data_IF_068424398161
#
_entry.id   IF_068424398161
#
_cell.length_a   1.000
_cell.length_b   1.000
_cell.length_c   1.000
_cell.angle_alpha   90.00
_cell.angle_beta   90.00
_cell.angle_gamma   90.00
#
_symmetry.space_group_name_H-M   'P 1'
#
loop_
_entity.id
_entity.type
_entity.pdbx_description
1 polymer ?
#
# COMPACT_ATOMS: atom_id res chain seq x y z
N UNK A 1 -0.38 -15.95 -14.89
CA UNK A 1 0.28 -14.84 -15.52
C UNK A 1 -0.62 -13.32 -14.93
N UNK A 2 0.01 -12.29 -15.37
CA UNK A 2 -0.12 -10.84 -14.35
C UNK A 2 -1.30 -10.05 -15.83
N UNK A 3 -2.24 -9.34 -15.60
CA UNK A 3 -2.69 -8.38 -16.62
C UNK A 3 -2.97 -7.16 -16.52
N UNK A 4 -3.52 -6.07 -17.10
CA UNK A 4 -3.28 -4.86 -17.29
C UNK A 4 -4.78 -4.51 -17.19
N UNK A 5 -5.34 -3.39 -16.50
CA UNK A 5 -6.86 -2.71 -16.50
C UNK A 5 -6.46 -2.01 -16.82
N UNK A 6 -7.83 -1.39 -17.64
CA UNK A 6 -7.79 0.76 -17.49
C UNK A 6 -7.86 1.53 -16.11
N UNK A 7 -7.54 2.31 -16.06
CA UNK A 7 -7.51 3.67 -15.23
C UNK A 7 -8.70 3.91 -15.33
N UNK A 8 -9.11 4.47 -14.13
CA UNK A 8 -10.72 5.24 -14.25
C UNK A 8 -10.53 6.95 -14.01
N UNK A 9 -10.67 8.00 -14.67
CA UNK A 9 -10.54 9.28 -14.35
C UNK A 9 -8.70 9.38 -15.03
N UNK A 10 -8.42 10.60 -14.36
CA UNK A 10 -6.66 11.16 -14.69
C UNK A 10 -5.89 9.95 -14.45
N UNK A 11 -4.95 10.22 -14.75
CA UNK A 11 -3.19 9.46 -14.55
C UNK A 11 -2.48 10.18 -12.71
N UNK A 12 -2.39 9.62 -12.43
CA UNK A 12 -0.93 10.35 -11.44
C UNK A 12 -0.19 11.63 -12.15
N UNK A 13 -0.34 12.70 -11.24
CA UNK A 13 -0.02 14.01 -12.18
C UNK A 13 1.54 14.17 -11.86
N UNK A 14 2.24 12.47 -11.24
CA UNK A 14 3.71 13.17 -11.15
C UNK A 14 4.70 11.84 -11.26
N UNK A 15 6.07 11.87 -11.11
CA UNK A 15 6.61 10.92 -11.42
C UNK A 15 6.41 9.85 -10.07
N UNK A 16 5.97 8.80 -10.12
CA UNK A 16 5.66 7.72 -9.23
C UNK A 16 6.57 7.36 -8.32
N UNK A 17 8.05 7.43 -8.41
CA UNK A 17 9.01 7.21 -7.19
C UNK A 17 9.27 8.41 -6.77
N UNK A 18 8.72 9.36 -6.90
CA UNK A 18 9.08 11.35 -6.61
C UNK A 18 8.54 11.16 -5.66
N UNK A 19 7.10 11.41 -5.42
CA UNK A 19 6.25 11.22 -4.43
C UNK A 19 6.72 10.42 -3.32
N UNK A 20 5.62 10.78 -1.93
CA UNK A 20 5.61 10.10 -0.82
C UNK A 20 4.23 9.45 -0.96
N UNK A 21 2.93 9.61 -1.82
CA UNK A 21 1.77 9.39 -1.88
C UNK A 21 1.77 7.94 -2.36
N UNK A 22 2.67 7.99 -3.25
CA UNK A 22 3.01 6.02 -4.28
C UNK A 22 4.04 5.31 -3.34
N UNK A 23 4.90 6.18 -2.94
CA UNK A 23 6.04 5.73 -2.60
C UNK A 23 6.29 5.82 -1.38
N UNK A 24 6.33 4.87 -0.53
CA UNK A 24 6.07 4.87 0.77
C UNK A 24 7.44 5.04 1.56
N UNK A 25 8.69 4.70 1.01
CA UNK A 25 9.92 4.76 1.78
C UNK A 25 10.19 5.83 1.25
N UNK A 26 10.00 6.70 0.35
CA UNK A 26 10.18 7.89 0.51
C UNK A 26 9.39 8.81 0.90
N UNK A 27 8.22 8.65 1.15
CA UNK A 27 7.67 9.53 2.46
C UNK A 27 8.46 9.51 3.48
N UNK A 28 8.79 8.23 3.96
CA UNK A 28 9.76 7.88 5.27
C UNK A 28 8.66 7.40 6.59
N UNK A 29 9.15 7.34 7.30
CA UNK A 29 8.51 7.34 8.47
C UNK A 29 9.53 6.84 10.05
N UNK A 30 8.86 7.30 11.26
CA UNK A 30 9.31 6.91 12.40
C UNK A 30 9.19 6.13 13.46
N UNK A 31 9.95 5.38 14.11
CA UNK A 31 9.54 4.36 15.20
C UNK A 31 8.51 5.11 16.50
N UNK A 32 7.63 4.24 16.49
CA UNK A 32 6.90 4.75 17.95
C UNK A 32 7.02 3.26 18.96
N UNK A 33 7.38 3.88 20.19
CA UNK A 33 6.07 2.92 21.27
C UNK A 33 5.24 3.06 21.35
N UNK A 34 4.66 1.91 20.75
CA UNK A 34 2.97 1.79 21.05
C UNK A 34 2.83 0.25 21.56
N UNK A 35 1.70 0.06 21.62
CA UNK A 35 1.57 -1.39 21.89
C UNK A 35 1.29 -2.13 21.02
N UNK A 36 2.04 -3.43 20.63
CA UNK A 36 2.23 -4.24 19.57
C UNK A 36 0.83 -5.37 19.46
N UNK A 37 -0.05 -5.07 19.88
CA UNK A 37 -1.69 -5.64 19.83
C UNK A 37 -2.94 -5.16 18.78
N UNK A 38 -3.79 -6.13 18.59
CA UNK A 38 -4.64 -5.72 18.02
C UNK A 38 -5.88 -4.52 18.69
N UNK A 39 -6.14 -3.19 18.20
CA UNK A 39 -6.53 -2.58 19.11
C UNK A 39 -8.33 -2.64 18.51
N UNK A 40 -9.06 -2.83 19.43
CA UNK A 40 -10.40 -2.95 19.76
C UNK A 40 -11.07 -1.53 19.66
N UNK A 41 -11.19 -1.33 18.05
CA UNK A 41 -12.21 0.56 18.19
C UNK A 41 -13.27 -0.02 17.90
N UNK A 42 -14.12 1.29 18.56
CA UNK A 42 -16.06 1.16 18.53
C UNK A 42 -16.06 1.42 17.53
N UNK A 43 -17.73 1.49 17.19
CA UNK A 43 -18.06 2.23 15.57
C UNK A 43 -18.57 1.21 14.48
N UNK A 44 -19.20 1.45 13.38
CA UNK A 44 -19.46 0.62 12.42
C UNK A 44 -18.01 -0.02 11.79
N UNK A 45 -18.30 -0.92 11.01
CA UNK A 45 -17.27 -2.02 10.31
C UNK A 45 -18.01 -1.98 8.88
N UNK A 46 -16.74 -1.18 8.10
CA UNK A 46 -17.12 -1.83 6.67
C UNK A 46 -16.86 -3.51 6.18
N UNK A 47 -17.83 -3.85 5.86
CA UNK A 47 -17.72 -5.51 5.73
C UNK A 47 -16.96 -5.61 4.32
N UNK A 48 -16.52 -4.25 3.08
CA UNK A 48 -16.16 -4.59 2.28
C UNK A 48 -14.70 -4.25 2.27
N UNK A 49 -13.93 -3.48 3.62
CA UNK A 49 -12.59 -3.40 3.78
C UNK A 49 -11.20 -4.23 3.64
N UNK A 50 -10.63 -4.01 2.54
CA UNK A 50 -9.40 -4.92 2.37
C UNK A 50 -9.13 -5.52 4.05
N UNK A 51 -9.06 -6.63 4.02
CA UNK A 51 -8.29 -7.81 5.34
C UNK A 51 -7.15 -8.35 4.88
N UNK A 52 -6.35 -7.96 5.70
CA UNK A 52 -4.74 -7.81 6.11
C UNK A 52 -4.59 -9.51 6.22
N UNK A 53 -5.00 -10.15 6.86
CA UNK A 53 -5.09 -11.64 7.35
C UNK A 53 -5.14 -12.51 6.32
N UNK A 54 -5.27 -12.18 5.20
CA UNK A 54 -5.49 -12.60 3.58
C UNK A 54 -4.08 -12.45 3.05
N UNK A 55 -3.23 -11.59 3.21
CA UNK A 55 -1.64 -11.33 3.09
C UNK A 55 -1.24 -12.41 2.57
N UNK A 56 -1.32 -13.63 4.01
CA UNK A 56 -0.84 -14.76 4.44
C UNK A 56 -1.10 -15.97 3.78
N UNK A 57 -0.49 -16.75 3.83
CA UNK A 57 -0.90 -18.30 3.47
C UNK A 57 -0.07 -19.34 4.61
N UNK A 58 -1.23 -19.78 5.47
CA UNK A 58 -2.26 -19.57 5.59
C UNK A 58 -2.79 -18.55 6.23
N UNK A 59 -3.95 -17.91 5.82
CA UNK A 59 -4.74 -16.48 6.64
C UNK A 59 -4.42 -16.53 7.61
N UNK A 60 -3.63 -15.76 8.50
CA UNK A 60 -3.73 -15.64 9.97
C UNK A 60 -3.08 -14.05 10.28
N UNK A 61 -3.15 -14.07 11.16
CA UNK A 61 -2.69 -12.41 12.46
C UNK A 61 -1.45 -12.73 12.72
N UNK A 62 -0.38 -12.04 12.23
CA UNK A 62 0.86 -12.54 12.15
C UNK A 62 1.36 -11.54 13.86
N UNK A 63 2.36 -12.50 14.77
CA UNK A 63 2.84 -11.13 15.67
C UNK A 63 3.10 -9.77 15.26
N UNK A 64 2.71 -8.79 15.52
CA UNK A 64 3.20 -7.51 15.78
C UNK A 64 4.59 -7.30 16.21
N UNK A 65 5.57 -6.76 15.02
CA UNK A 65 7.25 -6.50 15.76
C UNK A 65 7.38 -5.40 16.06
N UNK A 66 7.20 -4.40 15.17
CA UNK A 66 6.73 -2.97 15.72
C UNK A 66 5.91 -1.65 15.10
N UNK A 67 5.82 -0.67 15.39
CA UNK A 67 5.15 0.36 15.11
C UNK A 67 6.14 1.30 14.66
N UNK A 68 5.28 1.93 14.17
CA UNK A 68 5.71 3.25 13.08
C UNK A 68 4.56 4.20 12.59
N UNK A 69 4.96 5.65 12.89
CA UNK A 69 4.12 6.61 12.51
C UNK A 69 4.47 7.03 10.76
N UNK A 70 4.17 7.16 9.97
CA UNK A 70 4.64 8.03 8.75
C UNK A 70 4.34 9.21 8.46
N UNK A 71 5.36 9.75 7.83
CA UNK A 71 5.76 11.24 7.54
C UNK A 71 4.36 11.76 7.02
N UNK A 72 3.71 13.17 7.01
CA UNK A 72 3.15 13.66 5.92
C UNK A 72 3.45 14.14 4.89
N UNK A 73 3.16 14.77 4.07
CA UNK A 73 3.61 14.95 3.00
C UNK A 73 3.07 16.23 2.20
N UNK A 74 4.68 16.83 2.48
CA UNK A 74 4.12 18.18 1.98
C UNK A 74 4.32 18.96 0.35
N UNK A 75 3.74 19.30 -0.06
CA UNK A 75 3.27 19.58 -1.94
C UNK A 75 3.60 20.94 -2.22
N UNK A 76 3.84 22.11 -0.98
CA UNK A 76 4.48 23.19 -1.17
C UNK A 76 5.63 23.17 -1.53
N UNK A 77 6.18 23.62 -2.57
CA UNK A 77 7.51 24.15 -2.74
C UNK A 77 8.66 24.51 -2.14
N UNK A 78 7.67 25.95 -1.70
CA UNK A 78 8.04 26.75 -0.38
C UNK A 78 8.67 26.31 0.94
N UNK A 79 7.52 24.57 1.14
CA UNK A 79 7.48 24.05 2.47
C UNK A 79 8.41 22.91 2.54
N UNK A 80 8.94 22.69 0.77
CA UNK A 80 10.63 21.98 0.17
C UNK A 80 11.43 22.17 -0.09
N UNK A 81 11.84 23.30 0.14
CA UNK A 81 12.99 23.72 -0.33
C UNK A 81 13.25 23.78 -1.81
N UNK A 82 12.21 23.94 -2.41
CA UNK A 82 11.88 24.14 -4.16
C UNK A 82 11.82 22.69 -4.79
N UNK A 83 11.66 21.69 -4.01
CA UNK A 83 11.07 20.10 -4.17
C UNK A 83 9.98 20.69 -5.40
N UNK A 84 9.56 20.29 -6.73
CA UNK A 84 9.15 20.09 -7.26
C UNK A 84 7.68 18.99 -7.27
N UNK A 85 8.15 18.00 -6.39
CA UNK A 85 7.12 16.84 -5.98
C UNK A 85 6.63 16.43 -4.49
N UNK A 86 7.09 17.61 -3.77
CA UNK A 86 6.76 17.31 -2.71
C UNK A 86 8.04 17.00 -1.73
N UNK A 87 8.04 16.81 -0.50
CA UNK A 87 8.93 16.42 0.63
C UNK A 87 8.11 15.84 2.23
N UNK A 88 8.95 14.86 2.87
CA UNK A 88 8.06 14.37 4.00
C UNK A 88 8.07 15.73 4.80
N UNK A 89 7.18 15.45 5.70
CA UNK A 89 7.08 16.64 6.62
C UNK A 89 6.66 15.94 8.04
N UNK A 90 5.94 16.97 9.34
CA UNK A 90 6.44 15.90 10.36
C UNK A 90 5.42 14.36 10.21
N UNK A 91 5.72 13.89 11.46
CA UNK A 91 4.85 12.68 11.45
C UNK A 91 2.91 12.62 11.59
N UNK A 92 2.45 12.09 10.69
CA UNK A 92 1.00 11.90 11.10
C UNK A 92 0.51 11.85 12.52
N UNK A 93 -0.10 12.24 13.00
CA UNK A 93 -0.45 11.95 14.58
C UNK A 93 -1.69 12.13 14.96
N UNK A 94 -2.92 11.75 13.90
CA UNK A 94 -4.27 11.58 13.80
C UNK A 94 -4.58 9.95 14.87
N UNK A 95 -3.71 9.06 14.62
CA UNK A 95 -3.59 7.76 14.87
C UNK A 95 -1.86 7.65 15.49
N UNK A 96 -1.38 6.99 16.57
CA UNK A 96 -0.52 6.48 17.41
C UNK A 96 0.38 5.71 16.48
N UNK A 97 0.08 4.58 15.61
CA UNK A 97 0.16 3.87 14.58
C UNK A 97 -0.54 4.37 12.99
N UNK A 98 0.57 4.48 12.41
CA UNK A 98 0.10 4.54 11.16
C UNK A 98 0.46 3.29 9.75
N UNK A 99 1.95 2.74 10.52
CA UNK A 99 2.56 1.38 9.65
C UNK A 99 3.05 0.08 10.44
N UNK A 100 2.48 -0.60 10.51
CA UNK A 100 2.88 -1.96 11.59
C UNK A 100 3.94 -2.32 10.49
N UNK A 101 4.91 -3.24 11.62
CA UNK A 101 5.70 -4.40 11.59
C UNK A 101 5.23 -6.02 11.85
N UNK A 102 5.09 -6.32 10.95
CA UNK A 102 4.50 -7.53 10.59
C UNK A 102 5.27 -8.52 11.01
N UNK A 103 5.29 -10.04 11.70
CA UNK A 103 6.50 -11.20 11.25
C UNK A 103 5.88 -11.81 10.27
N UNK A 104 6.92 -12.18 8.95
CA UNK A 104 7.33 -12.86 8.09
C UNK A 104 8.50 -14.26 8.19
N UNK A 105 8.15 -15.05 7.20
CA UNK A 105 9.32 -15.97 7.36
C UNK A 105 9.37 -15.65 6.00
N UNK A 106 11.40 -15.31 6.06
CA UNK A 106 12.33 -15.01 4.17
C UNK A 106 11.19 -16.04 3.45
N UNK A 107 10.70 -15.36 2.19
CA UNK A 107 10.63 -15.91 1.38
C UNK A 107 9.04 -16.76 1.31
N UNK A 108 8.45 -16.07 2.56
CA UNK A 108 6.80 -16.48 2.79
C UNK A 108 5.75 -16.14 1.46
N UNK A 109 5.44 -16.46 1.00
CA UNK A 109 4.44 -16.20 -0.29
C UNK A 109 3.77 -15.01 0.34
N UNK A 110 3.10 -13.80 -0.61
CA UNK A 110 2.23 -12.84 -0.54
C UNK A 110 1.47 -12.47 -1.25
N UNK A 111 0.15 -12.56 -0.79
CA UNK A 111 -0.78 -11.63 -1.71
C UNK A 111 -1.62 -10.82 -0.91
N UNK A 112 -2.61 -9.97 -2.32
CA UNK A 112 -3.05 -8.79 -1.63
C UNK A 112 -4.03 -9.26 -0.55
N UNK A 113 -4.13 -7.96 0.30
CA UNK A 113 -5.57 -7.72 1.42
C UNK A 113 -6.71 -8.36 0.74
N UNK A 114 -7.46 -9.16 0.96
CA UNK A 114 -8.71 -9.66 0.68
C UNK A 114 -9.94 -8.91 0.41
N UNK A 115 -10.65 -8.78 -0.40
CA UNK A 115 -11.60 -7.97 -0.57
C UNK A 115 -12.90 -8.62 -1.42
N UNK A 116 -13.89 -8.18 -0.98
CA UNK A 116 -15.00 -8.70 -1.45
C UNK A 116 -15.86 -8.27 -2.88
N UNK A 117 -15.68 -7.32 -2.93
CA UNK A 117 -16.09 -6.27 -4.27
C UNK A 117 -14.70 -6.25 -5.23
N UNK A 118 -15.04 -5.88 -6.59
CA UNK A 118 -14.47 -6.34 -7.57
C UNK A 118 -14.36 -4.31 -8.40
N UNK A 119 -12.70 -4.42 -8.60
CA UNK A 119 -12.43 -3.05 -9.00
C UNK A 119 -12.63 -3.13 -10.27
N UNK A 120 -12.55 -4.11 -11.23
CA UNK A 120 -12.69 -4.66 -12.71
C UNK A 120 -13.45 -5.92 -13.18
N UNK A 121 -14.14 -6.14 -14.64
CA UNK A 121 -14.77 -7.33 -14.21
C UNK A 121 -13.69 -8.47 -14.30
N UNK A 122 -13.65 -9.80 -14.44
CA UNK A 122 -12.68 -10.89 -14.03
C UNK A 122 -11.79 -11.06 -12.83
N UNK A 123 -12.53 -10.68 -11.60
CA UNK A 123 -11.87 -10.46 -10.19
C UNK A 123 -11.00 -10.09 -10.20
N UNK A 124 -11.15 -9.07 -10.53
CA UNK A 124 -9.65 -8.10 -9.92
C UNK A 124 -10.40 -7.36 -8.90
N UNK A 125 -9.22 -7.14 -7.86
CA UNK A 125 -9.44 -6.62 -6.32
C UNK A 125 -8.77 -5.46 -5.85
N UNK A 126 -7.45 -5.56 -6.54
CA UNK A 126 -6.90 -4.16 -6.30
C UNK A 126 -5.97 -3.77 -7.92
N UNK A 127 -5.53 -2.61 -7.98
CA UNK A 127 -4.42 -2.01 -8.93
C UNK A 127 -2.87 -1.78 -8.15
N UNK A 128 -2.15 -2.23 -9.07
CA UNK A 128 -0.92 -1.64 -8.54
C UNK A 128 -0.45 -0.29 -8.83
N UNK A 129 -0.73 0.74 -7.86
CA UNK A 129 -0.08 2.38 -7.97
C UNK A 129 1.21 2.20 -8.29
N UNK A 130 1.97 1.52 -7.17
CA UNK A 130 3.41 1.16 -7.37
C UNK A 130 3.89 0.52 -7.13
N UNK A 131 5.07 0.59 -7.58
CA UNK A 131 5.95 -1.32 -7.22
C UNK A 131 7.51 -0.75 -7.49
N UNK A 132 8.38 -1.39 -6.95
CA UNK A 132 9.81 -1.40 -6.89
C UNK A 132 10.14 -2.99 -6.42
N UNK A 133 11.64 -3.04 -6.25
CA UNK A 133 11.97 -4.38 -5.92
C UNK A 133 12.02 -4.95 -4.48
N UNK A 134 11.21 -3.74 -3.52
CA UNK A 134 11.45 -4.12 -1.91
C UNK A 134 9.43 -3.16 -1.72
N UNK A 135 9.34 -2.59 -2.08
CA UNK A 135 7.73 -2.29 -2.13
C UNK A 135 7.22 -2.20 -3.01
N UNK A 136 5.42 -2.53 -2.75
CA UNK A 136 3.98 -2.15 -3.85
C UNK A 136 3.18 -1.36 -3.25
N UNK A 137 2.53 -0.18 -3.63
CA UNK A 137 1.02 -0.07 -3.27
C UNK A 137 0.02 -0.36 -4.22
N UNK A 138 -1.00 -0.60 -3.24
CA UNK A 138 -2.44 -1.38 -3.68
C UNK A 138 -3.39 -0.20 -3.69
N UNK A 139 -4.16 -0.03 -4.73
CA UNK A 139 -5.45 0.55 -4.91
C UNK A 139 -6.67 -0.07 -5.01
N UNK A 140 -7.53 0.26 -4.19
CA UNK A 140 -8.97 -0.86 -3.80
C UNK A 140 -9.89 0.17 -4.80
N UNK A 141 -9.66 1.15 -5.92
CA UNK A 141 -10.30 1.31 -6.61
C UNK A 141 -9.58 1.17 -8.31
N UNK A 142 -10.07 1.97 -9.33
CA UNK A 142 -9.53 1.76 -10.58
C UNK A 142 -8.76 3.66 -10.87
N UNK A 143 -9.10 4.13 -9.95
CA UNK A 143 -8.11 5.26 -9.83
C UNK A 143 -6.90 5.71 -9.33
N UNK A 144 -5.74 5.99 -10.52
CA UNK A 144 -4.58 6.12 -10.00
C UNK A 144 -4.09 7.37 -9.50
N UNK A 145 -4.34 7.32 -8.02
CA UNK A 145 -4.25 8.48 -6.71
C UNK A 145 -4.46 7.39 -5.37
N UNK A 146 -3.94 7.68 -4.69
CA UNK A 146 -4.20 7.50 -3.09
C UNK A 146 -5.50 8.00 -2.82
N UNK A 147 -6.19 9.02 -2.82
CA UNK A 147 -7.12 9.88 -2.75
C UNK A 147 -8.60 8.94 -2.50
N UNK A 148 -7.93 7.75 -3.36
CA UNK A 148 -9.74 7.46 -3.20
C UNK A 148 -9.55 6.02 -3.20
N UNK A 149 -10.81 5.79 -1.95
CA UNK A 149 -10.60 4.52 -1.55
C UNK A 149 -9.89 4.00 -0.61
N UNK A 150 -9.95 2.84 -0.27
CA UNK A 150 -8.72 2.00 0.33
C UNK A 150 -7.68 1.82 -0.56
N UNK A 151 -6.41 1.84 0.35
CA UNK A 151 -5.00 1.71 -0.26
C UNK A 151 -4.17 1.13 0.59
N UNK A 152 -3.10 -0.07 0.10
CA UNK A 152 -2.37 -0.50 0.98
C UNK A 152 -0.91 -0.70 0.59
N UNK A 153 0.40 0.11 1.65
CA UNK A 153 1.30 0.01 0.96
C UNK A 153 2.08 -1.47 2.07
N UNK A 154 2.90 -1.61 1.33
CA UNK A 154 3.62 -3.22 1.45
C UNK A 154 4.48 -2.82 1.66
N UNK A 155 5.69 -2.82 2.29
CA UNK A 155 7.35 -2.74 2.52
C UNK A 155 7.55 -4.26 2.73
N UNK A 156 8.83 -4.09 2.34
CA UNK A 156 9.81 -5.49 2.65
C UNK A 156 8.91 -6.70 2.03
N UNK A 157 9.12 -6.48 1.04
CA UNK A 157 8.17 -7.61 -0.47
C UNK A 157 9.08 -7.54 -1.23
N UNK A 158 10.14 -9.09 -1.89
CA UNK A 158 10.26 -9.27 -3.17
C UNK A 158 9.04 -9.11 -3.99
N UNK A 159 8.84 -7.90 -5.04
CA UNK A 159 7.65 -7.94 -5.27
C UNK A 159 7.85 -8.92 -6.78
N UNK A 160 7.42 -9.82 -7.24
CA UNK A 160 7.50 -11.05 -8.61
C UNK A 160 7.58 -10.05 -9.46
N UNK A 161 8.66 -10.64 -10.47
CA UNK A 161 9.57 -9.73 -11.40
C UNK A 161 9.51 -9.73 -12.57
N UNK A 162 7.68 -10.56 -12.82
CA UNK A 162 7.22 -10.22 -13.91
C UNK A 162 5.80 -9.37 -13.72
N UNK A 163 5.30 -9.78 -12.68
CA UNK A 163 4.36 -8.04 -11.75
C UNK A 163 5.42 -6.95 -12.09
N UNK A 164 6.55 -6.73 -11.92
CA UNK A 164 7.32 -5.56 -11.27
C UNK A 164 7.96 -5.49 -12.90
N UNK A 165 8.13 -5.96 -14.33
CA UNK A 165 7.91 -5.75 -15.33
C UNK A 165 7.11 -5.48 -16.03
N UNK A 166 5.96 -5.77 -15.66
CA UNK A 166 4.82 -5.42 -15.99
C UNK A 166 3.98 -4.47 -16.00
N UNK A 167 4.50 -3.45 -14.47
CA UNK A 167 4.44 -2.08 -13.96
C UNK A 167 5.25 -1.32 -14.42
N UNK A 168 6.41 -1.48 -14.73
CA UNK A 168 7.93 -0.69 -14.98
C UNK A 168 7.10 -0.58 -16.92
N UNK A 169 6.41 -1.63 -17.39
CA UNK A 169 6.14 -1.01 -19.02
C UNK A 169 5.09 -0.17 -18.94
N UNK A 170 4.41 0.36 -17.96
CA UNK A 170 3.35 1.51 -17.63
C UNK A 170 4.03 2.71 -16.98
N UNK A 171 5.36 2.86 -17.31
CA UNK A 171 5.75 4.51 -16.25
C UNK A 171 7.34 4.08 -17.55
N UNK A 172 7.59 5.70 -17.71
CA UNK A 172 8.78 5.73 -18.72
C UNK A 172 9.32 6.13 -17.90
N UNK A 173 11.14 6.49 -18.05
CA UNK A 173 12.46 6.22 -17.30
C UNK A 173 12.45 7.47 -16.81
N UNK A 174 11.37 8.25 -16.68
CA UNK A 174 11.54 9.39 -16.21
C UNK A 174 10.50 9.33 -14.96
N UNK A 175 9.46 8.20 -14.72
CA UNK A 175 8.38 7.83 -13.94
C UNK A 175 7.24 7.81 -14.29
N UNK A 176 6.90 8.85 -15.03
CA UNK A 176 5.64 9.17 -15.66
C UNK A 176 5.28 7.96 -16.36
N UNK A 177 3.53 7.97 -16.07
CA UNK A 177 2.63 7.02 -16.72
C UNK A 177 2.63 7.21 -18.06
N UNK A 178 3.05 5.86 -19.53
CA UNK A 178 2.79 6.25 -20.72
C UNK A 178 1.47 5.63 -21.35
N UNK A 179 0.39 5.30 -20.47
CA UNK A 179 -0.68 4.59 -20.70
C UNK A 179 -1.41 5.19 -19.37
N UNK A 180 -2.53 4.43 -19.91
CA UNK A 180 -3.96 4.43 -19.31
C UNK A 180 -4.61 3.22 -18.50
N UNK A 181 -3.43 2.46 -18.19
CA UNK A 181 -3.80 1.14 -17.70
C UNK A 181 -2.23 0.90 -16.64
N UNK A 182 -2.75 0.29 -15.46
CA UNK A 182 -2.04 -0.56 -14.61
C UNK A 182 -2.25 -2.03 -14.28
N UNK A 183 -1.36 -2.75 -13.86
CA UNK A 183 -1.63 -3.99 -13.42
C UNK A 183 -2.43 -4.18 -12.51
N UNK A 184 -3.40 -5.40 -12.20
CA UNK A 184 -4.30 -5.81 -11.29
C UNK A 184 -4.19 -7.07 -10.74
N UNK A 185 -4.38 -7.54 -9.58
CA UNK A 185 -4.29 -8.58 -8.87
C UNK A 185 -5.52 -8.97 -8.51
N UNK A 186 -5.86 -10.08 -8.57
CA UNK A 186 -6.90 -11.09 -8.20
C UNK A 186 -6.84 -11.32 -7.06
N UNK A 187 -7.92 -11.97 -6.07
CA UNK A 187 -7.67 -12.85 -4.85
C UNK A 187 -6.54 -13.77 -4.66
N UNK A 188 -5.83 -13.85 -3.86
CA UNK A 188 -5.09 -15.37 -3.82
C UNK A 188 -4.05 -15.36 -4.88
N UNK A 189 -3.92 -14.19 -6.36
CA UNK A 189 -2.78 -13.95 -6.76
C UNK A 189 -1.63 -13.35 -5.87
N UNK A 190 -0.38 -14.50 -6.32
CA UNK A 190 0.65 -13.87 -5.40
C UNK A 190 1.34 -12.89 -6.25
N UNK A 191 1.36 -11.91 -5.38
CA UNK A 191 2.44 -10.48 -6.25
C UNK A 191 3.71 -10.48 -5.79
N UNK A 192 4.60 -11.85 -4.69
CA UNK A 192 5.89 -11.40 -4.33
C UNK A 192 5.76 -12.40 -3.19
N UNK A 193 7.24 -12.22 -2.76
CA UNK A 193 7.72 -12.88 -1.56
C UNK A 193 7.90 -11.82 -0.48
N UNK A 194 7.80 -12.51 1.07
CA UNK A 194 8.07 -11.61 2.04
C UNK A 194 10.15 -11.32 1.90
N UNK A 195 10.66 -10.19 2.09
CA UNK A 195 11.96 -10.53 1.74
C UNK A 195 12.98 -10.62 3.22
N UNK A 196 12.12 -10.23 4.07
CA UNK A 196 13.07 -10.98 5.28
C UNK A 196 11.94 -10.86 6.45
N UNK A 197 12.16 -11.06 7.81
CA UNK A 197 11.52 -11.41 9.25
C UNK A 197 10.17 -10.55 9.47
N UNK A 198 10.55 -9.03 8.57
CA UNK A 198 9.10 -8.42 8.84
C UNK A 198 8.81 -7.80 7.60
N UNK A 199 7.12 -7.80 7.50
CA UNK A 199 6.47 -6.85 6.21
C UNK A 199 6.01 -5.85 7.16
N UNK A 200 6.09 -4.35 6.74
CA UNK A 200 5.62 -3.64 6.96
C UNK A 200 4.28 -3.43 5.97
N UNK A 201 3.00 -2.64 6.85
CA UNK A 201 1.68 -2.42 6.03
C UNK A 201 1.51 -1.52 6.49
N UNK A 202 0.98 -0.48 5.06
CA UNK A 202 -0.23 0.59 5.94
C UNK A 202 -1.38 0.71 5.67
N UNK A 203 -2.33 1.16 6.13
CA UNK A 203 -3.22 1.34 5.34
C UNK A 203 -4.16 2.73 4.90
N UNK A 204 -4.58 3.67 4.09
CA UNK A 204 -5.32 4.55 3.81
C UNK A 204 -6.41 4.30 3.32
N UNK A 205 -7.29 5.23 3.92
CA UNK A 205 -8.95 5.31 3.21
C UNK A 205 -9.14 6.67 2.96
N UNK A 206 -9.81 6.84 1.56
CA UNK A 206 -9.59 8.51 0.66
C UNK A 206 -8.20 9.19 1.26
N UNK A 207 -7.44 8.95 0.88
CA UNK A 207 -6.09 9.67 1.48
C UNK A 207 -5.66 9.54 2.82
N UNK A 208 -6.09 9.43 3.49
CA UNK A 208 -5.97 9.07 4.94
C UNK A 208 -5.14 7.95 5.77
N UNK A 209 -4.34 8.21 6.29
CA UNK A 209 -3.79 6.60 6.81
C UNK A 209 -4.56 6.75 8.32
N UNK A 210 -4.75 5.31 8.24
CA UNK A 210 -5.47 4.30 9.22
C UNK A 210 -4.46 4.08 10.58
N UNK A 211 -4.76 3.77 11.54
CA UNK A 211 -4.08 2.57 12.55
C UNK A 211 -4.57 0.99 11.81
N UNK A 212 -3.42 0.60 11.19
CA UNK A 212 -3.33 -1.00 10.82
C UNK A 212 -3.81 -2.04 11.93
N UNK A 213 -3.39 -1.81 13.53
CA UNK A 213 -4.15 -2.61 14.30
C UNK A 213 -5.73 -2.71 14.43
N UNK A 214 -6.32 -2.25 13.82
CA UNK A 214 -8.18 -2.40 13.92
C UNK A 214 -8.61 -3.26 13.71
N UNK A 215 -8.92 -3.99 15.13
CA UNK A 215 -9.05 -5.70 15.06
C UNK A 215 -10.46 -6.01 14.16
N UNK A 216 -11.18 -4.77 14.33
CA UNK A 216 -12.89 -5.23 13.85
C UNK A 216 -12.33 -4.67 12.24
N UNK A 217 -11.55 -4.05 11.44
CA UNK A 217 -11.59 -3.08 9.98
C UNK A 217 -10.78 -4.30 9.34
N UNK A 218 -9.73 -4.75 9.76
CA UNK A 218 -8.85 -5.31 8.83
C UNK A 218 -8.53 -6.89 9.58
N UNK A 219 -8.38 -7.57 10.48
CA UNK A 219 -8.16 -8.60 10.87
C UNK A 219 -8.78 -9.85 10.81
N UNK A 220 -10.01 -9.79 10.30
CA UNK A 220 -11.17 -10.67 10.39
C UNK A 220 -11.01 -12.06 9.29
#
# INVERSE_FOLDING_TARGET
MFDIIPIEGPRFDHPDFATGDLNLLRRGFQPVAAALTLVPYNGPTDSDAPQLSAIFQPRRVPFFRAAYQVNSWQWSPADCRGSPHGCAGPPVTRWEVTLLGVSTTPGELLTIPSRAAEIYPGGYRAMVLYADEQQITLGYTRRDTVAAGYVVHLLGVCVDPNLLALYRAQVDANGWRVGNSLPALRTDQPLGHAAGKELRIAIRDNGTFLDPRSQKDWWR
#
